data_IF_977486168074
#
_entry.id   IF_977486168074
#
_cell.length_a   1.000
_cell.length_b   1.000
_cell.length_c   1.000
_cell.angle_alpha   90.00
_cell.angle_beta   90.00
_cell.angle_gamma   90.00
#
_symmetry.space_group_name_H-M   'P 1'
#
loop_
_entity.id
_entity.type
_entity.pdbx_description
1 polymer ?
#
# COMPACT_ATOMS: atom_id res chain seq x y z
N UNK A 1 -19.92 -3.89 -13.16
CA UNK A 1 -19.40 -3.65 -12.16
C UNK A 1 -19.51 -3.75 -11.07
N UNK A 2 -20.70 -4.19 -10.34
CA UNK A 2 -21.01 -4.65 -9.12
C UNK A 2 -20.60 -6.40 -9.22
N UNK A 3 -20.83 -6.91 -10.58
CA UNK A 3 -21.05 -8.49 -10.54
C UNK A 3 -19.00 -8.81 -10.82
N UNK A 4 -18.45 -7.93 -11.18
CA UNK A 4 -16.99 -8.44 -11.14
C UNK A 4 -16.38 -7.81 -9.32
N UNK A 5 -17.01 -7.40 -8.94
CA UNK A 5 -16.68 -6.83 -7.65
C UNK A 5 -16.92 -8.01 -6.58
N UNK A 6 -18.06 -9.03 -6.61
CA UNK A 6 -18.32 -9.99 -5.88
C UNK A 6 -17.80 -11.35 -6.09
N UNK A 7 -16.78 -11.40 -7.21
CA UNK A 7 -16.46 -13.33 -7.20
C UNK A 7 -15.13 -13.07 -7.41
N UNK A 8 -14.01 -12.29 -7.24
CA UNK A 8 -12.78 -12.03 -7.49
C UNK A 8 -11.75 -11.27 -6.57
N UNK A 9 -12.21 -10.09 -6.01
CA UNK A 9 -12.10 -8.98 -5.70
C UNK A 9 -11.54 -7.62 -6.05
N UNK A 10 -11.43 -6.68 -6.42
CA UNK A 10 -11.10 -5.31 -7.26
C UNK A 10 -9.65 -5.62 -6.88
N UNK A 11 -8.60 -5.98 -7.20
CA UNK A 11 -6.96 -5.72 -6.73
C UNK A 11 -6.74 -4.29 -7.56
N UNK A 12 -7.17 -4.22 -8.59
CA UNK A 12 -6.85 -2.97 -9.50
C UNK A 12 -8.19 -2.72 -10.41
N UNK A 13 -8.12 -0.92 -10.87
CA UNK A 13 -9.24 -0.67 -11.50
C UNK A 13 -8.61 0.87 -12.29
N UNK A 14 -9.04 1.39 -13.55
CA UNK A 14 -8.10 2.61 -14.06
C UNK A 14 -9.67 3.23 -13.90
N UNK A 15 -9.25 4.52 -13.82
CA UNK A 15 -10.79 5.20 -14.19
C UNK A 15 -9.52 6.89 -14.60
N UNK A 16 -9.96 7.27 -15.79
CA UNK A 16 -9.61 8.06 -16.68
C UNK A 16 -7.77 7.81 -16.53
N UNK A 17 -6.61 8.96 -16.39
CA UNK A 17 -5.57 8.64 -16.46
C UNK A 17 -4.79 8.00 -15.16
N UNK A 18 -5.18 7.48 -14.48
CA UNK A 18 -5.31 7.29 -13.24
C UNK A 18 -5.41 5.34 -12.64
N UNK A 19 -4.23 4.81 -12.88
CA UNK A 19 -4.41 3.49 -12.10
C UNK A 19 -4.46 3.12 -10.41
N UNK A 20 -5.41 3.10 -10.12
CA UNK A 20 -6.00 2.17 -8.37
C UNK A 20 -5.11 0.71 -8.51
N UNK A 21 -4.71 0.86 -7.80
CA UNK A 21 -3.74 -0.27 -7.22
C UNK A 21 -4.13 -0.92 -5.70
N UNK A 22 -4.97 -1.47 -5.32
CA UNK A 22 -5.45 -2.31 -4.27
C UNK A 22 -4.97 -3.44 -3.53
N UNK A 23 -5.35 -3.42 -2.09
CA UNK A 23 -4.62 -4.68 -1.09
C UNK A 23 -5.37 -4.70 -0.06
N UNK A 24 -6.58 -5.48 -0.42
CA UNK A 24 -7.24 -5.92 0.91
C UNK A 24 -6.33 -7.23 1.71
N UNK A 25 -6.26 -6.75 3.43
CA UNK A 25 -5.26 -7.23 4.42
C UNK A 25 -6.15 -7.14 5.60
N UNK A 26 -6.47 -8.12 6.59
CA UNK A 26 -7.21 -8.06 7.96
C UNK A 26 -7.97 -7.00 8.14
N UNK A 27 -8.87 -6.98 7.07
CA UNK A 27 -9.73 -6.05 7.11
C UNK A 27 -9.74 -4.58 6.74
N UNK A 28 -8.09 -4.07 6.42
CA UNK A 28 -7.52 -3.48 5.82
C UNK A 28 -7.59 -2.95 4.66
N UNK A 29 -8.05 -1.78 4.52
CA UNK A 29 -7.84 -1.71 2.68
C UNK A 29 -6.78 -0.30 2.45
N UNK A 30 -5.83 -0.98 1.37
CA UNK A 30 -4.36 -0.10 0.83
C UNK A 30 -4.61 -0.05 -0.36
N UNK A 31 -4.75 1.56 -0.55
CA UNK A 31 -5.12 2.17 -2.12
C UNK A 31 -4.02 3.09 -2.16
N UNK A 32 -2.63 2.62 -3.55
CA UNK A 32 -2.25 3.59 -4.37
C UNK A 32 -2.72 3.86 -5.54
N UNK A 33 -2.89 5.24 -5.45
CA UNK A 33 -2.65 5.94 -7.17
C UNK A 33 -1.39 5.76 -8.23
N UNK A 34 -1.69 5.76 -9.09
CA UNK A 34 -0.35 6.26 -9.84
C UNK A 34 -0.55 6.35 -11.19
N UNK A 35 -0.15 7.31 -12.40
CA UNK A 35 -0.13 7.22 -13.76
C UNK A 35 -0.09 5.91 -14.41
N UNK A 36 -0.89 5.91 -15.79
CA UNK A 36 -0.48 4.28 -16.54
C UNK A 36 0.62 4.47 -16.80
N UNK A 37 1.79 5.34 -17.13
CA UNK A 37 2.84 5.42 -17.38
C UNK A 37 3.61 4.20 -16.34
N UNK A 38 3.21 4.46 -14.81
CA UNK A 38 4.13 3.72 -13.84
C UNK A 38 3.74 2.20 -14.19
N UNK A 39 4.89 1.36 -14.05
CA UNK A 39 4.91 0.08 -13.86
C UNK A 39 3.58 -0.35 -13.02
N UNK A 40 3.01 -1.53 -13.30
CA UNK A 40 1.82 -1.73 -12.37
C UNK A 40 2.45 -2.85 -10.90
N UNK A 41 3.75 -3.67 -11.71
CA UNK A 41 4.26 -4.21 -10.87
C UNK A 41 5.06 -3.58 -9.87
N UNK A 42 5.58 -2.55 -9.98
CA UNK A 42 6.22 -1.73 -9.45
C UNK A 42 5.56 -1.12 -8.05
N UNK A 43 4.29 -0.66 -8.40
CA UNK A 43 3.25 0.27 -7.75
C UNK A 43 3.00 -1.05 -7.05
N UNK A 44 2.64 -1.92 -7.02
CA UNK A 44 1.93 -3.42 -6.41
C UNK A 44 3.11 -3.55 -5.73
N UNK A 45 4.26 -3.60 -6.00
CA UNK A 45 5.44 -3.99 -5.00
C UNK A 45 5.74 -3.12 -3.72
N UNK A 46 5.74 -1.38 -3.95
CA UNK A 46 5.89 -0.55 -3.28
C UNK A 46 4.56 -0.63 -2.17
N UNK A 47 3.25 -0.59 -2.70
CA UNK A 47 2.14 -0.89 -1.93
C UNK A 47 2.47 -1.66 -1.17
N UNK A 48 2.99 -3.28 -1.38
CA UNK A 48 3.26 -4.31 -0.13
C UNK A 48 3.97 -4.02 0.82
N UNK A 49 4.97 -3.32 0.40
CA UNK A 49 6.15 -2.78 1.13
C UNK A 49 5.15 -2.31 2.83
N UNK A 50 4.81 -1.00 2.10
CA UNK A 50 4.32 -0.14 3.06
C UNK A 50 3.27 -1.16 3.74
N UNK A 51 2.39 -2.04 3.03
CA UNK A 51 1.43 -2.58 3.63
C UNK A 51 1.75 -3.31 4.74
N UNK A 52 2.88 -4.24 4.36
CA UNK A 52 3.85 -5.08 5.68
C UNK A 52 4.22 -4.02 6.71
N UNK A 53 4.99 -3.01 6.41
CA UNK A 53 5.25 -2.26 7.52
C UNK A 53 4.47 -1.50 8.58
N UNK A 54 3.31 -1.40 8.11
CA UNK A 54 1.89 -0.74 8.68
C UNK A 54 1.81 -1.94 9.63
N UNK A 55 1.71 -3.33 9.08
CA UNK A 55 1.54 -4.69 9.93
C UNK A 55 2.52 -4.90 11.33
N UNK A 56 4.25 -4.14 11.08
CA UNK A 56 4.80 -4.29 12.01
C UNK A 56 5.02 -3.10 12.97
N UNK A 57 4.71 -2.14 12.68
CA UNK A 57 4.43 -1.02 13.78
C UNK A 57 3.32 -1.03 14.53
N UNK A 58 2.37 -1.21 13.66
CA UNK A 58 0.72 -1.16 14.08
C UNK A 58 0.39 -2.29 14.27
N UNK A 59 0.67 -3.58 15.06
CA UNK A 59 0.87 -4.86 14.76
C UNK A 59 -0.76 -5.02 15.70
N UNK A 60 -1.40 -6.06 15.82
CA UNK A 60 -2.36 -6.63 16.57
C UNK A 60 -2.86 -6.52 17.91
N UNK A 61 -1.40 -5.98 18.66
CA UNK A 61 -1.18 -5.72 20.21
C UNK A 61 -1.69 -3.92 20.46
N UNK A 62 -0.99 -3.47 19.27
CA UNK A 62 -1.52 -2.13 19.23
C UNK A 62 -2.95 -2.01 18.84
N UNK A 63 -3.30 -2.71 17.54
CA UNK A 63 -4.63 -2.66 17.23
C UNK A 63 -5.89 -3.29 18.59
N UNK A 64 -5.47 -4.00 19.48
CA UNK A 64 -6.62 -4.21 20.18
C UNK A 64 -6.59 -3.04 21.26
N UNK A 65 -5.48 -2.18 21.30
CA UNK A 65 -5.92 -1.03 22.35
C UNK A 65 -6.04 0.18 21.78
N UNK A 66 -6.02 0.34 20.50
CA UNK A 66 -6.67 1.40 19.28
C UNK A 66 -7.79 1.85 19.67
N UNK A 67 -8.23 3.31 19.95
CA UNK A 67 -9.53 3.87 20.67
C UNK A 67 -9.37 4.67 19.51
N UNK A 68 -9.56 4.61 18.42
CA UNK A 68 -10.00 5.91 17.29
C UNK A 68 -8.94 7.01 16.91
N UNK A 69 -8.38 7.10 17.81
CA UNK A 69 -7.47 8.49 17.94
C UNK A 69 -6.15 7.85 16.62
N UNK A 70 -6.86 8.88 15.46
CA UNK A 70 -5.78 8.99 14.15
C UNK A 70 -4.78 9.53 14.57
N UNK A 71 -4.46 10.49 15.46
CA UNK A 71 -2.87 10.97 15.48
C UNK A 71 -2.27 9.74 16.01
N UNK A 72 -2.27 8.71 16.49
CA UNK A 72 -1.28 7.32 16.53
C UNK A 72 -0.51 7.11 14.91
N UNK A 73 -1.20 7.45 13.96
CA UNK A 73 -0.70 6.90 12.87
C UNK A 73 0.60 8.46 11.96
N UNK A 74 0.44 9.51 13.27
CA UNK A 74 0.55 10.79 11.92
C UNK A 74 2.17 10.47 11.96
N UNK A 75 2.81 9.90 12.63
CA UNK A 75 4.13 9.53 12.17
C UNK A 75 4.41 8.49 10.42
N UNK A 76 3.09 7.35 10.22
CA UNK A 76 3.55 6.81 9.38
C UNK A 76 3.77 7.08 7.94
N UNK A 77 3.39 8.69 7.58
CA UNK A 77 4.17 9.22 6.38
C UNK A 77 5.81 9.40 6.27
N UNK A 78 6.81 9.39 7.57
CA UNK A 78 7.41 9.06 7.25
C UNK A 78 8.18 7.68 6.72
N UNK A 79 7.57 6.86 7.17
CA UNK A 79 8.09 5.66 7.18
C UNK A 79 7.34 4.88 5.96
N UNK A 80 6.54 5.43 5.41
CA UNK A 80 6.23 5.65 3.50
C UNK A 80 7.77 6.16 2.71
N UNK A 81 7.95 7.63 3.23
CA UNK A 81 9.42 7.74 2.23
C UNK A 81 10.28 6.48 2.67
N UNK A 82 10.64 6.25 3.75
CA UNK A 82 11.82 6.08 4.28
C UNK A 82 11.99 4.42 2.96
N UNK A 83 10.40 3.71 3.37
CA UNK A 83 10.39 2.45 2.44
C UNK A 83 10.52 2.63 1.17
N UNK A 84 9.97 3.96 0.64
CA UNK A 84 10.07 4.05 -0.76
C UNK A 84 11.64 4.63 -0.96
N UNK A 85 12.08 5.27 -0.61
CA UNK A 85 13.82 4.96 -0.36
C UNK A 85 14.74 4.16 -0.46
N UNK A 86 14.24 2.91 0.57
CA UNK A 86 15.22 1.71 0.47
C UNK A 86 14.80 0.91 -0.36
N UNK A 87 13.66 0.97 -1.63
CA UNK A 87 13.30 0.31 -2.48
C UNK A 87 14.00 0.61 -4.07
N UNK A 88 13.83 2.51 -3.82
CA UNK A 88 15.39 2.92 -4.91
C UNK A 88 16.52 2.74 -4.90
N UNK A 89 17.08 2.42 -3.14
CA UNK A 89 18.41 1.53 -3.10
C UNK A 89 18.64 0.54 -3.72
N UNK A 90 17.60 -0.67 -3.39
CA UNK A 90 18.07 -2.03 -3.52
C UNK A 90 17.66 -1.88 -4.64
N UNK A 91 16.89 -1.58 -5.93
CA UNK A 91 16.86 -1.37 -7.12
C UNK A 91 18.18 -0.73 -7.86
N UNK A 92 18.90 0.41 -7.25
CA UNK A 92 20.69 0.92 -7.89
C UNK A 92 21.35 -0.29 -7.80
N UNK A 93 21.10 -0.95 -6.68
CA UNK A 93 22.08 -2.37 -6.25
C UNK A 93 22.13 -3.28 -7.12
N UNK A 94 20.87 -3.83 -7.37
CA UNK A 94 20.54 -5.15 -8.35
C UNK A 94 21.18 -4.56 -9.91
N UNK A 95 21.08 -3.12 -10.39
CA UNK A 95 21.82 -3.08 -11.71
C UNK A 95 23.07 -2.79 -11.75
N UNK A 96 23.92 -2.67 -11.16
CA UNK A 96 25.26 -2.28 -10.74
C UNK A 96 26.06 -3.40 -10.19
#
# INVERSE_FOLDING_TARGET
>A
FAEQLSKGGLTNFELSEKRFSVIKRKNLLFIANSSKNQKHKKVAQELDIITKRFFELYNDDFMAHFNGDIREFADFENEIELSLEEISRKFQKAFW
#
